data_IF_896547112980
#
_entry.id   IF_896547112980
#
_cell.length_a   1.000
_cell.length_b   1.000
_cell.length_c   1.000
_cell.angle_alpha   90.00
_cell.angle_beta   90.00
_cell.angle_gamma   90.00
#
_symmetry.space_group_name_H-M   'P 1'
#
loop_
_entity.id
_entity.type
_entity.pdbx_description
1 polymer ?
#
# COMPACT_ATOMS: atom_id res chain seq x y z
N UNK A 1 13.43 0.30 7.89
CA UNK A 1 12.30 -0.90 6.72
C UNK A 1 13.21 -1.80 6.38
N UNK A 2 14.42 -2.22 6.06
CA UNK A 2 14.48 -3.42 5.52
C UNK A 2 14.90 -4.69 6.68
N UNK A 3 15.32 -4.23 7.55
CA UNK A 3 15.25 -5.55 8.71
C UNK A 3 13.73 -5.57 9.20
N UNK A 4 12.53 -4.95 9.26
CA UNK A 4 11.61 -5.02 9.56
C UNK A 4 10.48 -5.70 8.55
N UNK A 5 10.87 -5.65 7.27
CA UNK A 5 10.04 -6.63 5.99
C UNK A 5 10.97 -7.78 6.16
N UNK A 6 12.18 -8.08 6.15
CA UNK A 6 12.79 -9.81 6.67
C UNK A 6 11.88 -10.48 6.84
N UNK A 7 10.91 -10.10 8.11
CA UNK A 7 9.99 -11.12 8.91
C UNK A 7 8.73 -11.64 7.77
N UNK A 8 9.13 -11.05 6.76
CA UNK A 8 7.49 -11.08 5.82
C UNK A 8 7.98 -11.79 4.59
N UNK A 9 9.45 -11.92 4.10
CA UNK A 9 9.75 -12.07 2.86
C UNK A 9 9.87 -13.64 3.10
N UNK A 10 9.42 -14.77 2.40
CA UNK A 10 9.52 -16.00 2.29
C UNK A 10 9.86 -16.70 0.89
N UNK A 11 10.83 -17.18 1.04
CA UNK A 11 11.57 -17.80 -0.15
C UNK A 11 10.53 -18.42 -1.25
N UNK A 12 10.85 -18.26 -2.46
CA UNK A 12 9.59 -19.17 -3.41
C UNK A 12 10.79 -19.45 -4.60
N UNK A 13 10.56 -20.32 -5.26
CA UNK A 13 10.86 -21.05 -6.39
C UNK A 13 10.96 -20.17 -7.28
N UNK A 14 11.88 -19.78 -8.07
CA UNK A 14 12.26 -18.83 -9.41
C UNK A 14 12.46 -19.85 -10.25
N UNK A 15 12.33 -19.34 -11.51
CA UNK A 15 13.40 -19.80 -12.83
C UNK A 15 14.65 -19.80 -12.67
N UNK A 16 15.46 -19.14 -11.65
CA UNK A 16 17.08 -19.23 -12.70
C UNK A 16 17.04 -19.67 -10.56
N UNK A 17 16.67 -19.99 -9.45
CA UNK A 17 16.74 -20.85 -8.33
C UNK A 17 15.90 -20.15 -7.53
N UNK A 18 16.41 -19.97 -6.04
CA UNK A 18 15.10 -19.47 -5.00
C UNK A 18 15.48 -18.33 -5.14
N UNK A 19 14.45 -17.77 -5.36
CA UNK A 19 13.83 -16.06 -4.90
C UNK A 19 13.94 -16.02 -3.26
N UNK A 20 14.70 -15.41 -2.69
CA UNK A 20 15.10 -15.27 -1.15
C UNK A 20 14.44 -13.55 -1.11
N UNK A 21 14.48 -12.93 -1.65
CA UNK A 21 14.13 -11.23 -1.32
C UNK A 21 13.76 -10.81 -2.30
N UNK A 22 12.94 -9.32 -1.81
CA UNK A 22 12.42 -8.61 -2.87
C UNK A 22 13.74 -8.10 -3.99
N UNK A 23 13.48 -8.26 -5.33
CA UNK A 23 14.26 -8.04 -6.47
C UNK A 23 14.35 -6.07 -6.47
N UNK A 24 13.21 -5.56 -6.55
CA UNK A 24 12.49 -4.06 -6.51
C UNK A 24 13.64 -3.02 -6.37
N UNK A 25 13.72 -3.35 -4.79
CA UNK A 25 14.43 -2.33 -3.55
C UNK A 25 15.73 -1.83 -4.16
N UNK A 26 16.06 -0.43 -4.61
CA UNK A 26 17.28 -0.27 -4.40
C UNK A 26 18.03 0.83 -3.62
N UNK A 27 18.67 0.02 -3.13
CA UNK A 27 19.65 0.79 -2.11
C UNK A 27 20.68 1.84 -2.35
N UNK A 28 20.90 2.09 -3.51
CA UNK A 28 21.61 3.12 -4.20
C UNK A 28 20.77 4.44 -4.65
N UNK A 29 19.42 4.19 -4.63
CA UNK A 29 18.84 5.46 -4.46
C UNK A 29 18.70 6.44 -3.73
N UNK A 30 19.27 8.06 -5.01
CA UNK A 30 18.80 8.83 -3.73
C UNK A 30 18.32 10.13 -4.54
N UNK A 31 18.05 11.38 -3.99
CA UNK A 31 17.10 12.45 -4.38
C UNK A 31 17.93 12.82 -5.72
N UNK A 32 18.80 13.18 -5.73
CA UNK A 32 19.68 13.81 -6.67
C UNK A 32 19.87 12.31 -8.14
N UNK A 33 19.86 11.14 -7.79
CA UNK A 33 19.42 10.62 -9.00
C UNK A 33 17.98 10.68 -9.18
N UNK A 34 16.77 10.34 -8.38
CA UNK A 34 15.59 11.04 -8.96
C UNK A 34 15.72 11.38 -9.85
N UNK A 35 15.95 13.28 -9.52
CA UNK A 35 15.74 14.31 -10.08
C UNK A 35 16.48 14.11 -11.54
N UNK A 36 16.97 13.23 -12.09
CA UNK A 36 17.42 12.59 -13.05
C UNK A 36 16.83 12.40 -14.15
N UNK A 37 15.44 11.62 -13.21
CA UNK A 37 14.55 10.83 -14.32
C UNK A 37 14.08 11.70 -14.70
N UNK A 38 13.24 11.21 -16.77
CA UNK A 38 12.62 11.68 -17.15
C UNK A 38 11.57 11.19 -16.33
N UNK A 39 10.08 12.48 -17.21
CA UNK A 39 9.00 11.97 -16.99
C UNK A 39 7.98 11.25 -17.89
N UNK A 40 7.12 10.27 -17.62
CA UNK A 40 6.91 8.94 -18.36
C UNK A 40 5.57 9.69 -18.93
N UNK A 41 4.78 10.35 -18.83
CA UNK A 41 3.76 10.42 -18.96
C UNK A 41 3.35 11.98 -19.68
N UNK A 42 3.83 13.12 -19.75
CA UNK A 42 3.95 14.52 -19.91
C UNK A 42 5.36 15.29 -19.82
N UNK A 43 6.18 15.75 -20.64
CA UNK A 43 7.21 16.43 -20.53
C UNK A 43 7.66 17.36 -19.63
N UNK A 44 6.64 17.57 -18.73
CA UNK A 44 6.52 18.93 -17.55
C UNK A 44 6.04 18.14 -16.80
N UNK A 45 5.89 16.81 -16.63
CA UNK A 45 5.15 15.97 -15.68
C UNK A 45 6.31 15.58 -14.58
N UNK A 46 5.68 14.79 -13.20
CA UNK A 46 6.54 14.60 -12.21
C UNK A 46 6.20 13.31 -11.56
N UNK A 47 5.96 12.35 -12.60
CA UNK A 47 5.89 11.03 -12.57
C UNK A 47 7.10 10.56 -13.44
N UNK A 48 7.59 9.73 -12.39
CA UNK A 48 9.05 9.36 -13.20
C UNK A 48 9.29 7.67 -13.25
N UNK A 49 9.92 7.25 -13.77
CA UNK A 49 10.29 5.40 -13.41
C UNK A 49 10.96 5.44 -12.07
N UNK A 50 11.43 6.47 -11.09
CA UNK A 50 11.83 6.31 -9.98
C UNK A 50 11.03 7.00 -8.67
N UNK A 51 9.19 6.86 -9.04
CA UNK A 51 8.42 7.31 -8.45
C UNK A 51 6.90 6.19 -8.89
N UNK A 52 7.08 5.78 -9.23
CA UNK A 52 6.11 4.71 -9.75
C UNK A 52 6.16 3.85 -9.44
N UNK A 53 5.06 2.72 -9.05
CA UNK A 53 5.39 1.67 -9.05
C UNK A 53 5.83 0.53 -10.14
N UNK A 54 6.59 -0.13 -9.87
CA UNK A 54 6.54 -1.75 -11.03
C UNK A 54 5.66 -2.77 -11.15
N UNK A 55 5.13 -3.36 -12.50
CA UNK A 55 4.69 -4.63 -12.33
C UNK A 55 5.25 -5.22 -11.95
N UNK A 56 4.88 -6.44 -10.88
CA UNK A 56 5.45 -7.49 -10.03
C UNK A 56 4.45 -8.75 -9.99
N UNK A 57 5.04 -9.74 -9.44
CA UNK A 57 4.47 -10.89 -9.00
C UNK A 57 4.04 -10.98 -7.65
N UNK A 58 3.06 -11.38 -7.17
CA UNK A 58 2.91 -11.40 -5.22
C UNK A 58 1.78 -12.10 -5.34
N UNK A 59 1.41 -12.85 -4.24
CA UNK A 59 0.08 -13.43 -3.61
C UNK A 59 0.21 -12.58 -2.07
N UNK A 60 -1.34 -12.82 -1.54
CA UNK A 60 -1.35 -12.95 -0.12
C UNK A 60 -2.86 -13.28 0.21
N UNK A 61 -3.17 -13.03 1.17
CA UNK A 61 -4.03 -13.88 2.18
C UNK A 61 -4.49 -13.88 3.36
N UNK A 62 -5.90 -13.42 3.24
CA UNK A 62 -6.26 -13.35 4.32
C UNK A 62 -6.83 -14.12 5.06
N UNK A 63 -7.43 -14.67 6.12
CA UNK A 63 -8.01 -15.28 7.15
C UNK A 63 -9.05 -14.79 7.95
N UNK A 64 -10.54 -14.51 6.92
CA UNK A 64 -11.95 -14.15 7.37
C UNK A 64 -12.53 -14.82 7.87
N UNK A 65 -12.62 -14.74 9.75
CA UNK A 65 -14.09 -15.28 10.29
C UNK A 65 -14.81 -14.52 10.97
N UNK A 66 -15.90 -14.88 11.15
CA UNK A 66 -17.00 -14.46 11.88
C UNK A 66 -16.64 -14.82 13.65
N UNK A 67 -16.62 -14.47 14.65
CA UNK A 67 -16.77 -14.89 15.91
C UNK A 67 -17.51 -16.33 16.87
N UNK A 68 -18.63 -16.41 15.94
CA UNK A 68 -18.71 -17.90 15.75
C UNK A 68 -18.16 -19.06 15.61
N UNK A 69 -17.48 -18.81 14.15
CA UNK A 69 -16.22 -19.39 14.04
C UNK A 69 -14.92 -19.29 14.65
N UNK A 70 -14.55 -18.19 15.16
CA UNK A 70 -13.55 -17.86 16.01
C UNK A 70 -14.13 -18.38 17.37
N UNK A 71 -14.92 -19.08 18.01
CA UNK A 71 -15.31 -19.77 19.31
C UNK A 71 -16.02 -21.08 18.88
N UNK A 72 -16.09 -21.48 17.70
CA UNK A 72 -16.15 -22.97 17.50
C UNK A 72 -15.13 -23.64 17.20
N UNK A 73 -13.92 -23.04 16.69
CA UNK A 73 -12.62 -23.49 16.20
C UNK A 73 -11.67 -22.89 17.36
N UNK A 74 -11.67 -22.24 18.61
CA UNK A 74 -10.74 -21.70 19.15
C UNK A 74 -10.00 -21.04 18.54
N UNK A 75 -10.14 -19.99 17.36
CA UNK A 75 -9.20 -19.35 16.63
C UNK A 75 -9.02 -17.91 17.79
N UNK A 76 -7.48 -17.18 17.78
CA UNK A 76 -7.80 -16.30 18.61
C UNK A 76 -7.61 -15.05 17.07
N UNK A 77 -8.51 -13.74 16.97
CA UNK A 77 -8.34 -12.99 16.02
C UNK A 77 -6.92 -11.83 16.25
N UNK A 78 -6.70 -11.59 15.45
CA UNK A 78 -5.06 -10.62 15.49
C UNK A 78 -5.90 -9.23 14.93
N UNK A 79 -6.75 -9.24 14.71
CA UNK A 79 -7.72 -7.94 14.52
C UNK A 79 -9.33 -7.65 14.03
N UNK A 80 -9.90 -6.89 14.54
CA UNK A 80 -11.35 -6.46 13.90
C UNK A 80 -11.61 -5.60 12.71
N UNK A 81 -12.86 -6.49 11.84
CA UNK A 81 -12.83 -5.40 10.49
C UNK A 81 -13.80 -4.76 11.05
N UNK A 82 -13.63 -2.86 11.41
CA UNK A 82 -14.70 -2.64 11.63
C UNK A 82 -15.99 -1.68 10.80
N UNK A 83 -14.98 -1.87 9.94
CA UNK A 83 -16.08 -1.23 8.75
C UNK A 83 -15.08 -0.89 7.26
N UNK A 84 -15.79 -1.05 6.28
CA UNK A 84 -15.69 -1.26 4.69
C UNK A 84 -16.07 0.00 3.75
N UNK A 85 -15.63 0.89 2.91
CA UNK A 85 -16.47 1.95 1.97
C UNK A 85 -15.98 1.63 0.43
N UNK A 86 -16.57 1.75 0.15
CA UNK A 86 -16.32 1.56 -2.07
C UNK A 86 -16.99 2.47 -2.18
N UNK A 87 -16.05 3.44 -3.31
CA UNK A 87 -16.78 4.58 -3.48
C UNK A 87 -16.42 4.61 -4.86
N UNK A 88 -17.39 5.03 -5.86
CA UNK A 88 -16.88 5.82 -7.23
C UNK A 88 -15.96 7.20 -7.34
N UNK A 89 -15.37 7.39 -8.46
CA UNK A 89 -14.71 8.26 -8.45
C UNK A 89 -14.31 8.96 -9.84
N UNK A 90 -14.35 10.34 -10.12
CA UNK A 90 -13.91 10.52 -11.51
C UNK A 90 -12.71 10.08 -11.91
N UNK A 91 -13.23 9.19 -13.16
CA UNK A 91 -11.69 8.35 -14.11
C UNK A 91 -10.38 9.87 -14.16
N UNK A 92 -10.82 10.85 -14.55
CA UNK A 92 -9.53 11.85 -14.39
C UNK A 92 -8.59 12.66 -13.47
N UNK A 93 -9.47 12.14 -11.93
CA UNK A 93 -8.80 12.12 -10.58
C UNK A 93 -8.29 10.73 -10.00
N UNK A 94 -8.63 9.48 -10.49
CA UNK A 94 -8.52 8.35 -10.24
C UNK A 94 -7.70 7.79 -9.06
N UNK A 95 -6.89 8.37 -9.23
CA UNK A 95 -5.89 8.39 -8.03
C UNK A 95 -6.21 9.33 -6.78
N UNK A 96 -7.26 9.88 -6.22
CA UNK A 96 -7.64 10.51 -4.94
C UNK A 96 -8.62 9.24 -4.74
N UNK A 97 -9.06 8.27 -5.38
CA UNK A 97 -10.35 7.69 -4.88
C UNK A 97 -10.12 6.94 -3.58
N UNK A 98 -9.05 6.78 -2.82
CA UNK A 98 -8.66 7.06 -1.48
C UNK A 98 -9.69 7.75 -0.74
N UNK A 99 -9.47 9.44 -0.96
CA UNK A 99 -10.08 10.35 -0.42
C UNK A 99 -11.65 10.22 0.53
N UNK A 100 -12.43 10.20 -0.48
CA UNK A 100 -13.81 9.87 -0.75
C UNK A 100 -14.19 8.71 0.04
N UNK A 101 -13.35 7.18 -0.31
CA UNK A 101 -13.40 6.10 0.71
C UNK A 101 -13.12 6.43 1.95
N UNK A 102 -12.05 6.49 2.14
CA UNK A 102 -11.29 7.19 3.99
C UNK A 102 -12.70 7.98 4.36
N UNK A 103 -13.08 9.19 3.93
CA UNK A 103 -14.30 10.02 3.76
C UNK A 103 -15.45 9.81 4.98
N UNK A 104 -15.72 8.44 3.72
CA UNK A 104 -17.34 7.51 3.90
C UNK A 104 -17.21 6.95 5.17
N UNK A 105 -15.51 5.98 5.18
CA UNK A 105 -15.55 5.07 6.19
C UNK A 105 -15.33 6.01 7.39
N UNK A 106 -15.05 6.51 7.90
CA UNK A 106 -14.78 7.83 8.96
C UNK A 106 -15.93 8.34 9.26
N UNK A 107 -16.82 8.78 8.54
CA UNK A 107 -18.32 8.92 8.76
C UNK A 107 -19.41 7.52 9.05
N UNK A 108 -18.84 6.57 8.24
CA UNK A 108 -19.79 5.47 8.73
C UNK A 108 -19.62 4.82 10.19
N UNK A 109 -18.23 4.89 11.11
CA UNK A 109 -17.76 4.71 11.78
C UNK A 109 -17.92 5.05 13.03
N UNK A 110 -17.85 6.57 12.70
CA UNK A 110 -17.71 7.42 13.94
C UNK A 110 -16.06 7.69 14.06
N UNK A 111 -15.18 7.20 13.81
CA UNK A 111 -13.69 7.35 13.93
C UNK A 111 -13.01 8.43 13.61
N UNK A 112 -12.60 9.34 14.69
CA UNK A 112 -11.70 10.35 14.38
C UNK A 112 -10.36 9.97 13.24
N UNK A 113 -9.75 10.87 12.43
CA UNK A 113 -8.91 9.97 11.27
C UNK A 113 -7.80 10.74 12.72
N UNK A 114 -8.07 11.49 13.20
CA UNK A 114 -6.70 11.34 14.49
C UNK A 114 -6.36 10.51 15.17
N UNK A 115 -7.63 9.47 15.28
CA UNK A 115 -7.20 8.32 16.25
C UNK A 115 -6.90 7.47 15.86
N UNK A 116 -6.31 7.19 14.16
CA UNK A 116 -5.74 6.42 13.63
C UNK A 116 -4.31 6.25 13.60
N UNK A 117 -3.89 5.09 14.38
CA UNK A 117 -2.04 4.97 14.34
C UNK A 117 -1.11 4.79 12.89
N UNK A 118 -2.26 4.29 12.02
CA UNK A 118 -1.16 3.49 11.09
C UNK A 118 -2.46 3.77 9.45
N UNK A 119 -1.66 4.32 8.76
CA UNK A 119 -2.73 4.51 7.50
C UNK A 119 -1.53 3.75 6.37
N UNK A 120 -2.79 3.10 5.16
CA UNK A 120 -1.84 2.23 4.20
C UNK A 120 -2.83 2.42 3.37
N UNK A 121 -1.52 3.04 2.43
CA UNK A 121 -2.25 3.43 0.83
C UNK A 121 -1.58 2.90 -0.26
N UNK A 122 -1.58 1.62 -0.52
CA UNK A 122 -1.34 1.55 -2.01
C UNK A 122 -0.35 2.56 -2.95
N UNK A 123 0.94 2.10 -3.20
CA UNK A 123 1.41 3.40 -3.75
C UNK A 123 1.51 2.98 -5.40
N UNK A 124 0.68 3.79 -6.95
CA UNK A 124 0.49 3.39 -7.88
C UNK A 124 1.89 3.82 -8.26
N UNK A 125 1.38 4.97 -7.37
CA UNK A 125 2.71 6.49 -7.96
C UNK A 125 2.60 7.14 -6.58
N UNK A 126 4.05 7.95 -6.49
CA UNK A 126 3.81 8.53 -5.07
C UNK A 126 3.24 10.22 -4.92
N UNK A 127 2.90 9.93 -6.39
CA UNK A 127 2.82 11.92 -6.32
C UNK A 127 0.76 11.46 -6.13
N UNK A 128 -0.01 9.84 -6.29
CA UNK A 128 -0.90 9.75 -6.31
C UNK A 128 -1.21 9.50 -4.65
N UNK A 129 -0.17 9.48 -3.63
CA UNK A 129 -0.59 8.78 -2.30
C UNK A 129 -0.08 10.37 -1.50
N UNK A 130 1.07 11.13 -1.98
CA UNK A 130 1.02 12.42 -1.52
C UNK A 130 -0.36 13.59 -1.78
N UNK A 131 -0.78 13.32 -3.04
CA UNK A 131 -2.54 13.71 -3.39
C UNK A 131 -3.09 13.83 -2.48
N UNK A 132 -3.36 12.11 -2.17
CA UNK A 132 -4.25 11.45 -0.94
C UNK A 132 -4.11 12.02 0.44
N UNK A 133 -2.86 12.04 0.38
CA UNK A 133 -2.35 12.48 1.92
C UNK A 133 -2.06 13.88 2.49
N UNK A 134 -2.38 14.93 1.12
CA UNK A 134 -2.50 16.29 1.35
C UNK A 134 -4.01 16.29 1.20
N UNK A 135 -4.87 16.01 1.09
CA UNK A 135 -6.48 15.96 0.39
C UNK A 135 -6.48 15.69 2.02
N UNK A 136 -6.51 14.06 2.73
CA UNK A 136 -6.78 13.78 3.94
C UNK A 136 -6.45 14.50 5.53
N UNK A 137 -4.85 15.60 4.87
CA UNK A 137 -4.09 16.41 6.21
C UNK A 137 -3.54 15.27 6.82
N UNK A 138 -3.18 13.74 6.46
CA UNK A 138 -2.21 12.71 6.73
C UNK A 138 -1.07 13.36 7.01
N UNK A 139 -0.89 12.75 8.67
CA UNK A 139 0.67 12.70 9.01
C UNK A 139 1.87 11.87 8.28
N UNK A 140 2.39 12.09 7.40
CA UNK A 140 3.37 11.02 7.06
C UNK A 140 4.07 10.56 7.83
N UNK A 141 3.79 10.32 9.08
CA UNK A 141 5.15 9.68 9.89
C UNK A 141 4.11 8.09 10.49
N UNK A 142 2.69 8.32 10.03
CA UNK A 142 1.58 7.22 10.21
C UNK A 142 1.56 7.04 8.83
N UNK A 143 1.82 7.32 7.63
CA UNK A 143 1.78 6.83 6.07
C UNK A 143 2.59 5.82 5.68
N UNK A 144 2.01 4.74 5.26
CA UNK A 144 2.77 3.71 4.66
C UNK A 144 4.42 3.39 5.34
N UNK A 145 4.55 3.65 6.74
CA UNK A 145 5.29 3.73 7.12
C UNK A 145 7.14 2.67 7.50
N UNK A 146 6.20 1.48 6.80
CA UNK A 146 6.74 0.32 6.33
C UNK A 146 7.73 0.65 5.09
N UNK A 147 7.18 1.40 4.30
CA UNK A 147 7.40 1.47 2.89
C UNK A 147 6.42 0.98 1.97
N UNK A 148 6.15 0.60 0.22
CA UNK A 148 5.05 0.31 -0.62
C UNK A 148 5.81 0.11 -1.88
N UNK A 149 4.74 0.01 -2.33
CA UNK A 149 4.71 -0.45 -3.59
C UNK A 149 5.40 0.21 -4.59
N UNK A 150 5.69 1.61 -4.49
CA UNK A 150 7.01 2.07 -5.28
C UNK A 150 8.34 1.28 -5.20
N UNK A 151 8.53 0.54 -4.33
CA UNK A 151 10.04 -0.04 -3.61
C UNK A 151 9.92 -1.37 -4.09
N UNK A 152 8.48 -1.80 -3.36
CA UNK A 152 8.39 -3.00 -3.24
C UNK A 152 7.50 -3.84 -4.85
N UNK A 153 7.01 -2.94 -5.31
CA UNK A 153 6.10 -3.59 -6.84
C UNK A 153 4.73 -4.12 -6.64
N UNK A 154 4.06 -3.68 -7.47
CA UNK A 154 2.24 -3.82 -7.45
C UNK A 154 1.73 -4.69 -8.23
N UNK A 155 1.42 -5.84 -7.41
CA UNK A 155 0.82 -7.16 -7.72
C UNK A 155 -0.38 -6.93 -7.81
N UNK A 156 -0.89 -6.25 -8.79
CA UNK A 156 -2.25 -5.21 -8.79
C UNK A 156 -3.68 -6.19 -7.99
N UNK A 157 -3.64 -7.59 -8.44
CA UNK A 157 -4.46 -8.43 -7.70
C UNK A 157 -4.45 -8.96 -6.44
N UNK A 158 -2.81 -8.54 -5.72
CA UNK A 158 -2.73 -9.04 -4.82
C UNK A 158 -2.61 -7.81 -3.57
N UNK A 159 -2.30 -6.56 -3.91
CA UNK A 159 -2.40 -5.28 -3.20
C UNK A 159 -2.62 -5.45 -2.50
N UNK A 160 -4.32 -4.93 -2.53
CA UNK A 160 -4.95 -4.79 -1.15
C UNK A 160 -4.70 -5.80 -0.39
N UNK A 161 -4.67 -6.97 -0.58
CA UNK A 161 -5.01 -8.13 0.41
C UNK A 161 -3.20 -7.99 1.18
N UNK A 162 -2.01 -7.57 0.27
CA UNK A 162 -0.70 -7.49 0.56
C UNK A 162 -1.33 -5.94 1.85
N UNK A 163 -1.91 -4.94 1.06
CA UNK A 163 -1.93 -3.71 2.39
C UNK A 163 -2.35 -4.22 3.94
N UNK A 164 -3.12 -4.78 4.02
CA UNK A 164 -3.86 -5.03 4.78
C UNK A 164 -2.85 -5.86 5.69
N UNK A 165 -2.13 -6.82 4.97
CA UNK A 165 -1.19 -8.07 5.87
C UNK A 165 -0.42 -6.88 6.34
N UNK A 166 0.51 -6.21 5.51
CA UNK A 166 1.29 -5.75 6.19
C UNK A 166 1.71 -4.79 7.48
#
# INVERSE_FOLDING_TARGET
>A
ARAEMAREIVSVPGAEGELAADEAPRADTSVEKLARLQPVFRPDGTVTAGNASTLADGAALVLLASEESLARHGLKPRARIVGAAEVGCDPATMGLGPVPAVRRLLAETGWPLETVDHIEINEAFSAQVVGCARELALDPARLNARGGAVALGHPLGASGARVLVT
#
